data_IF_939489440687
#
_entry.id   IF_939489440687
#
_cell.length_a   1.000
_cell.length_b   1.000
_cell.length_c   1.000
_cell.angle_alpha   90.00
_cell.angle_beta   90.00
_cell.angle_gamma   90.00
#
_symmetry.space_group_name_H-M   'P 1'
#
loop_
_entity.id
_entity.type
_entity.pdbx_description
1 polymer ?
#
# COMPACT_ATOMS: atom_id res chain seq x y z
N UNK A 1 -4.74 0.47 11.93
CA UNK A 1 -4.54 -0.75 13.14
C UNK A 1 -5.67 -1.74 13.40
N UNK A 2 -5.83 -2.79 14.14
CA UNK A 2 -7.27 -3.39 14.18
C UNK A 2 -6.75 -4.51 15.08
N UNK A 3 -7.49 -5.00 15.82
CA UNK A 3 -7.14 -5.92 17.16
C UNK A 3 -6.89 -7.13 16.18
N UNK A 4 -6.04 -8.11 16.74
CA UNK A 4 -5.82 -9.34 16.32
C UNK A 4 -7.29 -10.53 16.20
N UNK A 5 -7.70 -10.36 17.00
CA UNK A 5 -9.11 -10.97 17.38
C UNK A 5 -10.25 -10.71 16.36
N UNK A 6 -9.84 -9.56 15.44
CA UNK A 6 -11.16 -8.93 14.31
C UNK A 6 -11.02 -9.60 13.76
N UNK A 7 -10.55 -10.70 12.66
CA UNK A 7 -10.84 -11.49 11.44
C UNK A 7 -11.43 -12.50 11.79
N UNK A 8 -11.11 -13.43 12.70
CA UNK A 8 -11.93 -14.35 13.09
C UNK A 8 -13.06 -13.86 13.84
N UNK A 9 -13.25 -12.95 14.11
CA UNK A 9 -15.00 -12.53 15.15
C UNK A 9 -15.62 -12.08 13.18
N UNK A 10 -15.02 -11.51 12.37
CA UNK A 10 -15.16 -10.99 11.04
C UNK A 10 -15.72 -12.85 10.70
N UNK A 11 -15.28 -13.24 10.31
CA UNK A 11 -15.21 -14.03 10.12
C UNK A 11 -16.79 -15.61 10.56
N UNK A 12 -16.55 -14.94 11.62
CA UNK A 12 -17.71 -15.64 12.93
C UNK A 12 -19.06 -14.86 12.45
N UNK A 13 -18.99 -13.94 11.84
CA UNK A 13 -20.87 -12.49 12.73
C UNK A 13 -21.12 -12.19 11.01
N UNK A 14 -19.81 -11.83 10.18
CA UNK A 14 -20.36 -11.82 8.80
C UNK A 14 -20.45 -13.03 7.72
N UNK A 15 -21.39 -13.74 7.45
CA UNK A 15 -21.61 -14.80 6.27
C UNK A 15 -21.47 -14.15 5.01
N UNK A 16 -21.02 -12.91 4.66
CA UNK A 16 -21.13 -12.33 3.35
C UNK A 16 -19.30 -12.35 3.20
N UNK A 17 -18.56 -12.76 4.55
CA UNK A 17 -17.37 -12.79 4.30
C UNK A 17 -16.67 -14.00 4.01
N UNK A 18 -15.90 -14.48 2.62
CA UNK A 18 -15.50 -15.65 2.41
C UNK A 18 -14.45 -16.00 3.04
N UNK A 19 -13.16 -15.02 3.34
CA UNK A 19 -12.16 -15.68 4.59
C UNK A 19 -11.68 -14.27 4.56
N UNK A 20 -10.90 -13.97 6.13
CA UNK A 20 -10.12 -13.12 6.61
C UNK A 20 -8.65 -13.54 6.63
N UNK A 21 -7.81 -12.57 7.28
CA UNK A 21 -6.15 -12.73 7.28
C UNK A 21 -5.92 -11.57 8.51
N UNK A 22 -4.68 -11.53 9.01
CA UNK A 22 -3.70 -10.30 9.86
C UNK A 22 -3.14 -10.66 8.85
N UNK A 23 -2.41 -9.06 8.96
CA UNK A 23 -1.32 -8.56 8.91
C UNK A 23 -0.42 -7.73 9.49
N UNK A 24 0.86 -7.91 9.56
CA UNK A 24 1.31 -7.04 10.40
C UNK A 24 2.42 -6.54 9.57
N UNK A 25 2.65 -5.31 9.00
CA UNK A 25 3.36 -4.93 8.63
C UNK A 25 4.79 -3.84 9.61
N UNK A 26 6.00 -4.86 9.18
CA UNK A 26 6.73 -4.63 10.18
C UNK A 26 7.60 -3.22 9.17
N UNK A 27 7.73 -3.45 8.06
CA UNK A 27 8.76 -2.16 7.51
C UNK A 27 9.93 -2.52 6.91
N UNK A 28 10.93 -1.57 7.51
CA UNK A 28 12.38 -2.22 7.18
C UNK A 28 13.19 -2.87 7.82
N UNK A 29 13.73 -3.89 7.81
CA UNK A 29 14.34 -4.66 8.67
C UNK A 29 15.36 -4.81 7.87
N UNK A 30 16.47 -4.58 9.15
CA UNK A 30 17.68 -5.34 8.69
C UNK A 30 17.58 -6.81 8.81
N UNK A 31 18.71 -7.71 7.76
CA UNK A 31 19.13 -8.70 7.59
C UNK A 31 20.74 -8.97 7.69
N UNK A 32 21.20 -9.93 8.16
CA UNK A 32 22.74 -10.03 8.00
C UNK A 32 22.65 -12.32 7.23
N UNK A 33 23.69 -11.98 6.14
CA UNK A 33 24.01 -13.29 5.92
C UNK A 33 25.42 -12.69 5.36
N UNK A 34 26.58 -13.79 5.84
CA UNK A 34 28.02 -13.87 5.64
C UNK A 34 28.58 -12.50 5.76
N UNK A 35 28.34 -12.07 7.00
CA UNK A 35 28.82 -10.17 7.59
C UNK A 35 28.23 -9.15 6.54
N UNK A 36 27.47 -9.28 5.37
CA UNK A 36 26.92 -8.36 5.05
C UNK A 36 25.48 -8.22 5.58
N UNK A 37 24.89 -6.76 5.82
CA UNK A 37 23.64 -6.18 5.72
C UNK A 37 23.29 -5.87 4.81
N UNK A 38 21.86 -6.10 4.38
CA UNK A 38 20.62 -5.99 3.44
C UNK A 38 19.34 -5.59 4.32
N UNK A 39 18.80 -4.36 3.77
CA UNK A 39 17.50 -3.74 4.30
C UNK A 39 16.83 -4.03 3.11
N UNK A 40 15.35 -5.02 4.01
CA UNK A 40 14.27 -5.78 3.38
C UNK A 40 12.71 -5.39 3.90
N UNK A 41 11.87 -5.51 3.04
CA UNK A 41 10.63 -4.98 3.89
C UNK A 41 9.73 -6.58 4.32
N UNK A 42 9.42 -5.98 5.38
CA UNK A 42 9.22 -7.52 6.05
C UNK A 42 7.48 -7.36 6.01
N UNK A 43 7.02 -8.87 6.08
CA UNK A 43 5.47 -8.60 6.47
C UNK A 43 5.35 -10.05 6.93
N UNK A 44 4.83 -9.39 8.19
CA UNK A 44 4.61 -10.90 9.45
C UNK A 44 2.66 -10.99 8.57
N UNK A 45 2.49 -12.54 8.76
CA UNK A 45 1.56 -12.88 7.92
C UNK A 45 0.62 -14.32 8.69
N UNK A 46 -0.71 -14.11 8.19
CA UNK A 46 -1.01 -15.73 8.98
C UNK A 46 -0.99 -16.66 7.49
N UNK A 47 -1.45 -18.24 7.94
CA UNK A 47 -1.67 -18.82 6.97
C UNK A 47 -2.90 -18.51 6.03
N UNK A 48 -4.03 -17.35 6.13
CA UNK A 48 -5.02 -16.60 5.53
C UNK A 48 -4.53 -16.29 4.49
N UNK A 49 -3.73 -14.79 4.93
CA UNK A 49 -2.69 -14.35 3.71
C UNK A 49 -2.37 -15.33 2.47
N UNK A 50 -1.62 -16.30 2.61
CA UNK A 50 -0.91 -16.99 2.09
C UNK A 50 -1.91 -17.40 0.91
N UNK A 51 -3.34 -18.15 0.91
CA UNK A 51 -4.30 -18.67 0.40
C UNK A 51 -5.23 -17.35 -0.10
N UNK A 52 -5.38 -16.34 0.28
CA UNK A 52 -6.00 -15.12 0.04
C UNK A 52 -5.33 -14.45 -0.94
N UNK A 53 -4.33 -14.55 -0.80
CA UNK A 53 -3.12 -13.19 -1.88
C UNK A 53 -2.92 -14.39 -2.99
N UNK A 54 -3.01 -15.53 -2.69
CA UNK A 54 -2.37 -16.50 -4.24
C UNK A 54 -1.15 -16.80 -4.66
N UNK A 55 0.25 -16.71 -3.18
CA UNK A 55 1.13 -16.21 -2.98
C UNK A 55 2.24 -17.57 -3.76
N UNK A 56 2.06 -17.65 -4.68
CA UNK A 56 2.98 -18.38 -5.47
C UNK A 56 4.65 -18.31 -5.28
N UNK A 57 4.49 -20.08 -4.73
CA UNK A 57 5.76 -20.67 -4.20
C UNK A 57 6.53 -21.18 -5.67
N UNK A 58 7.86 -20.64 -5.53
CA UNK A 58 8.71 -21.19 -7.00
C UNK A 58 9.55 -22.65 -6.39
N UNK A 59 10.01 -22.32 -5.29
CA UNK A 59 10.89 -22.80 -4.71
C UNK A 59 10.60 -23.51 -2.78
N UNK A 60 10.88 -24.56 -2.43
CA UNK A 60 10.92 -25.07 -1.15
C UNK A 60 8.98 -25.48 -0.64
N UNK A 61 8.52 -25.33 0.61
CA UNK A 61 7.47 -25.56 0.87
C UNK A 61 6.54 -24.89 0.00
N UNK A 62 5.67 -25.80 -0.97
CA UNK A 62 4.39 -24.87 -1.36
C UNK A 62 3.41 -24.69 -0.80
N UNK A 63 2.97 -25.19 0.55
CA UNK A 63 2.41 -25.17 1.61
C UNK A 63 2.25 -23.56 2.22
N UNK A 64 3.39 -23.16 2.26
CA UNK A 64 4.33 -22.22 2.93
C UNK A 64 3.47 -21.78 4.41
N UNK A 65 3.83 -22.81 4.81
CA UNK A 65 3.59 -23.24 6.42
C UNK A 65 4.93 -22.68 7.12
N UNK A 66 4.72 -21.70 7.30
CA UNK A 66 5.96 -20.59 8.29
C UNK A 66 5.43 -20.96 9.89
N UNK A 67 6.34 -21.86 10.03
CA UNK A 67 7.24 -22.19 11.99
C UNK A 67 7.42 -21.22 12.35
N UNK A 68 7.78 -21.14 13.85
CA UNK A 68 8.38 -19.67 14.70
C UNK A 68 9.48 -19.27 14.28
N UNK A 69 10.50 -19.94 13.83
CA UNK A 69 11.58 -19.60 13.29
C UNK A 69 11.96 -19.90 11.61
N UNK A 70 11.11 -20.10 11.07
CA UNK A 70 10.85 -20.12 9.49
C UNK A 70 10.34 -18.73 8.89
N UNK A 71 11.14 -18.63 7.99
CA UNK A 71 10.76 -17.41 6.65
C UNK A 71 10.71 -18.11 5.70
N UNK A 72 9.82 -17.09 4.54
CA UNK A 72 9.81 -17.19 2.82
C UNK A 72 10.52 -15.95 2.91
N UNK A 73 11.09 -15.84 1.56
CA UNK A 73 11.59 -14.99 0.67
C UNK A 73 11.39 -14.62 -0.83
N UNK A 74 11.29 -13.59 -1.60
CA UNK A 74 11.08 -12.97 -2.53
C UNK A 74 12.38 -13.84 -4.09
N UNK A 75 11.91 -14.29 -4.68
CA UNK A 75 12.93 -14.60 -5.95
C UNK A 75 13.93 -13.38 -6.03
N UNK A 76 13.76 -12.31 -5.92
CA UNK A 76 14.54 -11.13 -6.15
C UNK A 76 15.24 -10.77 -4.71
N UNK A 77 15.13 -11.52 -3.49
CA UNK A 77 15.80 -11.51 -2.73
C UNK A 77 16.50 -12.35 -2.28
N UNK A 78 16.06 -13.71 -2.89
CA UNK A 78 17.11 -15.30 -3.13
C UNK A 78 18.28 -14.38 -3.59
N UNK A 79 18.00 -13.79 -5.34
CA UNK A 79 18.86 -13.94 -5.66
C UNK A 79 20.01 -12.98 -5.51
N UNK A 80 19.40 -11.33 -4.88
CA UNK A 80 20.23 -10.71 -4.22
C UNK A 80 21.35 -11.02 -3.30
N UNK A 81 21.04 -12.09 -2.21
CA UNK A 81 21.48 -12.26 -0.92
C UNK A 81 22.38 -13.61 -1.81
N UNK A 82 21.83 -14.63 -2.02
CA UNK A 82 22.67 -15.46 -2.49
C UNK A 82 22.82 -16.26 -4.03
N UNK A 83 22.89 -15.40 -4.73
CA UNK A 83 22.76 -15.33 -6.41
C UNK A 83 22.27 -16.64 -6.73
N UNK A 84 22.70 -17.63 -7.74
CA UNK A 84 22.53 -18.55 -8.12
C UNK A 84 22.32 -20.18 -7.20
N UNK A 85 22.67 -19.54 -5.67
CA UNK A 85 22.78 -20.42 -4.55
C UNK A 85 21.20 -20.80 -4.33
N UNK A 86 21.00 -21.97 -3.75
CA UNK A 86 19.77 -22.25 -3.16
C UNK A 86 19.65 -21.64 -2.12
N UNK A 87 18.56 -20.72 -1.69
CA UNK A 87 18.69 -20.09 -0.07
C UNK A 87 17.64 -20.74 0.79
N UNK A 88 17.16 -21.91 0.14
CA UNK A 88 16.53 -23.30 1.14
C UNK A 88 17.48 -24.21 2.37
N UNK A 89 16.94 -23.51 3.56
CA UNK A 89 17.40 -24.23 4.49
C UNK A 89 18.59 -23.74 5.16
N UNK A 90 19.19 -22.63 4.10
CA UNK A 90 20.01 -21.18 4.71
C UNK A 90 19.28 -20.48 5.75
N UNK A 91 20.06 -19.85 6.82
CA UNK A 91 19.69 -18.75 7.90
C UNK A 91 20.11 -17.60 7.57
N UNK A 92 19.41 -16.85 7.77
CA UNK A 92 19.50 -15.46 8.27
C UNK A 92 19.49 -14.69 9.46
N UNK A 93 20.12 -13.63 9.85
CA UNK A 93 20.47 -12.83 11.07
C UNK A 93 19.66 -11.78 10.84
N UNK A 94 18.50 -11.91 11.63
CA UNK A 94 17.68 -10.57 12.16
C UNK A 94 18.27 -9.42 13.56
N UNK A 95 18.74 -8.66 13.15
CA UNK A 95 19.63 -8.14 14.52
C UNK A 95 18.37 -7.31 15.06
N UNK A 96 17.23 -6.80 13.96
CA UNK A 96 15.98 -6.10 15.10
C UNK A 96 15.37 -7.04 15.84
N UNK A 97 15.56 -8.16 15.90
CA UNK A 97 15.03 -9.19 16.71
C UNK A 97 15.61 -9.54 17.73
N UNK A 98 16.65 -9.31 18.40
CA UNK A 98 17.28 -9.65 19.33
C UNK A 98 18.46 -10.63 18.77
N UNK A 99 18.91 -10.60 17.34
CA UNK A 99 19.57 -11.56 16.75
C UNK A 99 19.04 -13.00 16.50
N UNK A 100 17.37 -13.05 16.11
CA UNK A 100 16.96 -14.25 15.93
C UNK A 100 17.95 -15.01 14.61
N UNK A 101 17.81 -15.94 14.56
CA UNK A 101 18.53 -16.93 13.28
C UNK A 101 17.04 -17.27 12.69
N UNK A 102 16.62 -17.27 11.30
CA UNK A 102 15.26 -17.81 11.01
C UNK A 102 16.00 -18.23 9.51
N UNK A 103 14.97 -19.91 9.26
CA UNK A 103 15.65 -20.60 8.05
C UNK A 103 14.63 -20.10 7.42
N UNK A 104 15.15 -20.02 6.50
CA UNK A 104 14.70 -20.01 4.93
C UNK A 104 13.87 -21.53 4.19
N UNK A 105 12.76 -21.59 4.41
CA UNK A 105 11.92 -22.74 3.86
C UNK A 105 11.16 -22.39 2.12
N UNK A 106 11.07 -21.44 1.75
CA UNK A 106 10.37 -21.10 0.29
C UNK A 106 11.04 -19.74 0.10
N UNK A 107 11.11 -19.99 -1.48
CA UNK A 107 11.20 -19.11 -1.81
C UNK A 107 9.72 -18.60 -3.46
N UNK A 108 9.19 -17.42 -3.03
CA UNK A 108 7.77 -16.73 -3.36
C UNK A 108 8.53 -16.09 -4.57
N UNK A 109 7.34 -16.29 -5.65
CA UNK A 109 7.30 -14.97 -5.95
C UNK A 109 7.26 -13.85 -5.86
N UNK A 110 7.85 -12.86 -6.57
CA UNK A 110 7.83 -10.83 -6.17
C UNK A 110 6.70 -10.85 -6.75
N UNK A 111 6.14 -9.58 -5.75
CA UNK A 111 4.59 -8.64 -6.48
C UNK A 111 5.26 -7.92 -7.86
N UNK A 112 4.60 -7.69 -8.48
CA UNK A 112 4.78 -7.18 -9.87
C UNK A 112 4.13 -5.76 -9.51
N UNK A 113 4.86 -4.19 -9.29
CA UNK A 113 4.24 -3.40 -9.50
C UNK A 113 4.25 -2.37 -7.96
N UNK A 114 3.50 -1.83 -7.71
CA UNK A 114 3.09 -1.06 -6.39
C UNK A 114 2.30 -1.91 -5.80
N UNK A 115 2.80 -2.26 -4.52
CA UNK A 115 1.59 -2.79 -3.77
C UNK A 115 1.28 -1.93 -2.21
N UNK A 116 0.65 -1.74 -1.71
CA UNK A 116 0.32 -1.44 -0.53
C UNK A 116 1.14 -1.78 0.79
N UNK A 117 1.56 -3.56 0.69
CA UNK A 117 2.36 -3.83 1.35
C UNK A 117 3.21 -4.53 0.83
N UNK A 118 4.57 -3.73 0.50
CA UNK A 118 5.68 -4.27 0.17
C UNK A 118 6.01 -5.21 0.71
N UNK A 119 6.98 -6.53 0.53
CA UNK A 119 7.61 -7.51 1.06
C UNK A 119 8.31 -7.93 0.36
N UNK A 120 9.87 -8.21 0.97
CA UNK A 120 10.91 -9.43 0.72
C UNK A 120 10.75 -10.49 1.55
N UNK A 121 10.51 -10.27 2.45
CA UNK A 121 10.27 -11.77 3.21
C UNK A 121 9.07 -11.66 4.02
N UNK A 122 8.95 -12.52 4.38
CA UNK A 122 6.88 -13.22 4.87
C UNK A 122 7.39 -14.14 6.46
N UNK A 123 6.94 -13.40 7.23
CA UNK A 123 7.12 -14.00 8.12
C UNK A 123 6.17 -14.41 9.25
N UNK A 124 5.73 -15.45 9.66
CA UNK A 124 4.72 -15.98 10.97
C UNK A 124 4.90 -15.08 11.40
N UNK A 125 3.18 -14.58 11.39
CA UNK A 125 2.44 -13.77 12.39
C UNK A 125 2.31 -14.21 13.56
N UNK A 126 2.91 -13.78 14.57
CA UNK A 126 2.74 -14.39 16.06
C UNK A 126 1.94 -13.39 16.81
N UNK A 127 0.43 -13.95 17.03
CA UNK A 127 -0.11 -12.71 18.09
C UNK A 127 0.62 -13.21 19.62
N UNK A 128 0.68 -12.55 20.70
CA UNK A 128 1.52 -13.06 21.39
C UNK A 128 1.03 -12.76 22.65
N UNK A 129 -0.49 -12.09 22.47
CA UNK A 129 -1.26 -11.74 23.69
C UNK A 129 -2.34 -11.06 22.85
N UNK A 130 -3.41 -11.78 22.49
CA UNK A 130 -4.54 -11.37 21.72
C UNK A 130 -6.01 -11.05 22.59
N UNK A 131 -5.54 -9.34 22.31
CA UNK A 131 -6.33 -8.90 23.03
C UNK A 131 -7.13 -7.45 22.27
N UNK A 132 -8.23 -7.09 21.87
CA UNK A 132 -9.32 -6.51 21.80
C UNK A 132 -8.84 -5.09 21.62
N UNK A 133 -7.59 -4.62 23.24
CA UNK A 133 -7.46 -3.32 23.01
C UNK A 133 -6.31 -2.89 22.23
N UNK A 134 -5.51 -4.19 22.09
CA UNK A 134 -4.23 -4.14 21.13
C UNK A 134 -4.48 -3.49 19.80
N UNK A 135 -4.58 -2.58 19.24
CA UNK A 135 -4.38 -2.62 17.82
C UNK A 135 -2.99 -2.93 16.89
N UNK A 136 -2.63 -4.07 16.76
CA UNK A 136 -1.25 -4.14 16.56
C UNK A 136 -0.92 -4.88 14.79
N UNK A 137 -2.09 -5.27 14.14
CA UNK A 137 -2.15 -5.51 12.62
C UNK A 137 -3.39 -4.76 12.21
N UNK A 138 -2.88 -5.47 10.88
CA UNK A 138 -3.97 -5.03 9.38
C UNK A 138 -5.30 -6.15 9.68
N UNK A 139 -6.70 -6.29 9.54
CA UNK A 139 -6.99 -6.71 8.97
C UNK A 139 -7.45 -6.78 8.20
N UNK A 140 -7.25 -7.59 6.79
CA UNK A 140 -7.86 -7.67 5.67
C UNK A 140 -8.92 -9.01 5.69
N UNK A 141 -10.07 -8.62 4.67
CA UNK A 141 -11.14 -9.79 4.19
C UNK A 141 -11.54 -9.80 2.78
N UNK A 142 -12.00 -10.87 2.30
CA UNK A 142 -12.61 -11.22 0.91
C UNK A 142 -13.91 -11.27 1.45
N UNK A 143 -14.91 -10.02 0.51
CA UNK A 143 -16.40 -10.71 0.66
C UNK A 143 -16.14 -11.44 -0.81
N UNK A 144 -17.88 -12.47 -0.51
CA UNK A 144 -18.26 -13.17 -1.70
C UNK A 144 -18.69 -12.19 -3.14
N UNK A 145 -18.53 -13.17 -4.02
CA UNK A 145 -18.74 -11.92 -5.21
C UNK A 145 -20.51 -11.69 -4.90
N UNK A 146 -20.66 -10.35 -5.11
CA UNK A 146 -22.63 -9.95 -5.39
C UNK A 146 -22.89 -9.58 -3.87
N UNK A 147 -21.45 -9.88 -2.82
CA UNK A 147 -22.20 -8.89 -1.34
C UNK A 147 -22.40 -7.80 -1.33
N UNK A 148 -22.85 -7.18 -0.05
CA UNK A 148 -22.92 -6.11 -0.38
C UNK A 148 -22.12 -5.41 0.95
N UNK A 149 -21.07 -4.51 0.44
CA UNK A 149 -19.84 -3.69 1.35
C UNK A 149 -20.57 -3.03 2.68
N UNK A 150 -21.98 -2.08 2.18
CA UNK A 150 -22.74 -1.24 2.85
C UNK A 150 -23.23 -2.32 3.76
N UNK A 151 -23.69 -3.25 3.50
CA UNK A 151 -24.47 -4.36 4.70
C UNK A 151 -23.42 -4.68 5.53
N UNK A 152 -21.95 -5.27 5.13
CA UNK A 152 -21.05 -5.64 6.28
C UNK A 152 -20.86 -4.40 6.83
N UNK A 153 -20.43 -2.95 6.41
CA UNK A 153 -20.26 -1.90 7.24
C UNK A 153 -21.40 -1.81 8.15
N UNK A 154 -22.85 -1.52 8.22
CA UNK A 154 -24.17 -1.56 9.19
C UNK A 154 -23.82 -3.12 10.15
N UNK A 155 -23.35 -4.20 9.84
CA UNK A 155 -23.16 -5.28 10.20
C UNK A 155 -22.47 -4.59 11.68
N UNK A 156 -20.77 -4.62 11.29
CA UNK A 156 -19.98 -4.07 11.82
C UNK A 156 -19.77 -3.26 12.98
N UNK A 157 -20.34 -2.08 12.62
CA UNK A 157 -21.15 -0.97 13.45
C UNK A 157 -22.16 -1.03 14.32
N UNK A 158 -22.63 -2.35 14.38
CA UNK A 158 -23.92 -2.71 14.92
C UNK A 158 -22.73 -3.80 16.23
N UNK A 159 -21.46 -4.33 15.90
CA UNK A 159 -20.98 -4.74 17.26
C UNK A 159 -20.15 -3.23 17.87
N UNK A 160 -20.93 -3.52 19.13
CA UNK A 160 -20.32 -2.72 20.22
C UNK A 160 -19.03 -3.71 20.84
N UNK A 161 -18.63 -3.93 20.49
CA UNK A 161 -16.81 -4.66 21.16
C UNK A 161 -16.54 -4.10 22.08
N UNK A 162 -17.23 -4.28 23.58
CA UNK A 162 -16.88 -3.25 24.64
C UNK A 162 -15.65 -3.80 24.88
N UNK A 163 -14.65 -2.63 24.45
CA UNK A 163 -13.28 -2.69 25.22
C UNK A 163 -13.43 -2.63 26.95
N UNK A 164 -12.65 -3.10 27.48
CA UNK A 164 -12.67 -3.13 29.32
C UNK A 164 -12.54 -1.20 29.72
N UNK A 165 -13.09 -0.54 30.33
CA UNK A 165 -13.27 0.43 30.42
C UNK A 165 -13.20 2.01 29.80
N UNK A 166 -12.17 1.73 28.84
CA UNK A 166 -11.72 3.52 28.31
C UNK A 166 -12.06 3.58 26.68
N UNK A 167 -12.05 2.74 25.78
CA UNK A 167 -12.39 3.64 24.63
C UNK A 167 -13.79 2.64 24.06
N UNK A 168 -14.21 2.79 23.45
CA UNK A 168 -15.75 2.25 22.46
C UNK A 168 -14.73 2.30 21.11
N UNK A 169 -15.16 1.14 20.59
CA UNK A 169 -14.02 0.54 19.49
C UNK A 169 -15.24 1.44 18.15
N UNK A 170 -14.24 2.57 17.36
CA UNK A 170 -14.56 3.39 16.64
C UNK A 170 -14.60 2.31 15.15
N UNK A 171 -15.62 1.52 15.01
CA UNK A 171 -15.54 1.48 13.49
C UNK A 171 -15.29 2.03 12.40
N UNK A 172 -14.14 1.95 11.82
CA UNK A 172 -13.67 3.02 10.67
C UNK A 172 -14.69 2.46 9.18
N UNK A 173 -14.73 2.91 8.87
CA UNK A 173 -15.06 3.16 6.77
C UNK A 173 -14.39 2.14 6.85
N UNK A 174 -14.88 0.56 6.17
CA UNK A 174 -14.33 -0.10 5.30
C UNK A 174 -13.68 0.45 4.06
N UNK A 175 -12.59 0.09 3.82
CA UNK A 175 -11.36 0.63 2.95
C UNK A 175 -11.56 -0.46 1.49
N UNK A 176 -11.70 -0.03 0.34
CA UNK A 176 -11.72 -0.97 -0.89
C UNK A 176 -10.06 -1.11 -1.07
N UNK A 177 -9.33 -2.41 -0.93
CA UNK A 177 -8.19 -2.56 -1.21
C UNK A 177 -7.55 -1.71 -2.53
N UNK A 178 -8.31 -2.03 -3.11
CA UNK A 178 -8.32 -1.09 -4.82
C UNK A 178 -7.95 -0.25 -4.82
N UNK A 179 -8.91 1.12 -4.10
CA UNK A 179 -8.27 2.54 -3.75
C UNK A 179 -7.02 2.58 -2.93
N UNK A 180 -6.90 1.85 -2.24
CA UNK A 180 -5.56 2.05 -1.44
C UNK A 180 -3.84 1.28 -2.36
N UNK A 181 -4.16 0.86 -3.44
CA UNK A 181 -2.95 0.70 -4.11
C UNK A 181 -2.57 2.17 -4.60
N UNK A 182 -2.82 3.37 -4.00
CA UNK A 182 -1.98 4.42 -4.27
C UNK A 182 -1.49 4.79 -2.82
N UNK A 183 -1.59 4.20 -2.00
CA UNK A 183 -0.93 5.11 -0.85
C UNK A 183 -0.03 4.29 -0.06
N UNK A 184 0.20 5.37 0.92
CA UNK A 184 1.07 4.70 1.69
C UNK A 184 0.59 4.08 3.17
N UNK A 185 0.52 2.75 3.54
CA UNK A 185 0.16 2.08 4.58
C UNK A 185 0.18 3.28 5.76
N UNK A 186 0.70 4.20 5.87
CA UNK A 186 0.97 5.42 7.33
C UNK A 186 0.28 6.25 7.32
N UNK A 187 -0.58 6.61 6.40
CA UNK A 187 -0.78 7.72 5.68
C UNK A 187 -2.41 7.89 5.38
N UNK A 188 -3.29 8.76 5.82
CA UNK A 188 -4.59 9.08 5.57
C UNK A 188 -5.07 9.17 4.09
N UNK A 189 -5.87 8.17 3.62
CA UNK A 189 -5.78 8.68 2.10
C UNK A 189 -7.07 9.77 1.46
N UNK A 190 -7.34 10.20 1.98
CA UNK A 190 -8.15 11.12 1.36
C UNK A 190 -7.62 12.52 2.05
N UNK A 191 -6.82 12.20 2.77
CA UNK A 191 -5.59 13.63 2.87
C UNK A 191 -4.84 13.72 1.34
N UNK A 192 -4.29 12.53 1.52
CA UNK A 192 -3.46 12.47 -0.06
C UNK A 192 -3.69 12.79 -1.54
N UNK A 193 -5.11 12.22 -1.40
CA UNK A 193 -6.24 12.56 -2.62
C UNK A 193 -6.21 13.83 -2.64
N UNK A 194 -7.03 14.59 -1.50
CA UNK A 194 -7.45 15.95 -1.70
C UNK A 194 -5.88 16.87 -2.05
N UNK A 195 -4.78 17.03 -1.25
CA UNK A 195 -3.45 17.21 -1.93
C UNK A 195 -3.08 16.85 -3.32
N UNK A 196 -3.81 15.76 -3.93
CA UNK A 196 -3.59 15.69 -5.38
C UNK A 196 -4.79 16.78 -6.25
N UNK A 197 -5.82 16.99 -5.72
CA UNK A 197 -6.73 17.21 -6.50
C UNK A 197 -6.43 18.93 -6.34
N UNK A 198 -5.84 19.60 -5.38
CA UNK A 198 -5.36 20.88 -4.76
C UNK A 198 -4.47 21.07 -5.70
N UNK A 199 -3.19 20.18 -5.81
CA UNK A 199 -2.11 20.45 -6.50
C UNK A 199 -2.81 20.78 -8.38
N UNK A 200 -3.72 19.79 -8.43
CA UNK A 200 -3.74 19.51 -10.18
C UNK A 200 -4.45 21.01 -10.09
N UNK A 201 -5.76 21.90 -9.39
CA UNK A 201 -6.87 22.78 -9.36
C UNK A 201 -5.60 24.40 -9.67
N UNK A 202 -4.32 23.99 -8.40
CA UNK A 202 -3.50 24.76 -8.62
C UNK A 202 -3.06 25.08 -10.23
N UNK A 203 -2.19 24.10 -10.33
CA UNK A 203 -1.51 23.57 -11.88
C UNK A 203 -2.38 24.24 -13.10
N UNK A 204 -3.35 24.21 -12.82
CA UNK A 204 -4.35 24.92 -13.86
C UNK A 204 -4.68 26.11 -13.37
N UNK A 205 -4.92 26.33 -12.66
CA UNK A 205 -4.90 27.81 -12.36
C UNK A 205 -3.85 28.68 -12.82
N UNK A 206 -2.48 27.80 -12.58
CA UNK A 206 -1.54 28.33 -13.59
C UNK A 206 -1.36 28.27 -15.23
N UNK A 207 -1.70 27.53 -15.19
CA UNK A 207 -1.52 27.11 -17.35
C UNK A 207 -3.30 28.69 -17.67
N UNK A 208 -3.90 28.75 -16.70
CA UNK A 208 -4.66 29.73 -17.55
C UNK A 208 -4.70 30.96 -17.11
N UNK A 209 -4.01 31.52 -15.87
CA UNK A 209 -3.08 32.80 -16.42
C UNK A 209 -1.71 32.95 -17.38
N UNK A 210 -1.33 32.03 -17.58
CA UNK A 210 -0.48 32.07 -18.40
C UNK A 210 -0.55 32.10 -19.76
N UNK A 211 -1.70 31.83 -20.12
CA UNK A 211 -2.25 32.10 -21.33
C UNK A 211 -3.19 33.03 -21.51
N UNK A 212 -3.54 33.73 -20.30
CA UNK A 212 -4.21 34.30 -20.47
C UNK A 212 -3.16 35.90 -20.39
N UNK A 213 -2.03 35.96 -20.12
CA UNK A 213 -0.92 36.78 -20.58
C UNK A 213 -0.65 37.12 -21.33
N UNK A 214 -0.25 35.75 -21.95
CA UNK A 214 -0.24 35.57 -23.37
C UNK A 214 -0.92 35.84 -24.79
N UNK A 215 -1.92 35.74 -24.18
CA UNK A 215 -3.50 36.18 -25.19
C UNK A 215 -3.48 37.94 -25.27
N UNK A 216 -3.09 38.37 -24.17
CA UNK A 216 -3.14 39.72 -23.81
C UNK A 216 -1.92 40.21 -24.83
N UNK A 217 -0.76 39.70 -24.72
CA UNK A 217 0.25 40.14 -25.56
C UNK A 217 0.27 40.07 -26.68
N UNK A 218 -0.44 39.03 -27.05
CA UNK A 218 -1.04 39.04 -28.68
C UNK A 218 -1.49 39.73 -28.80
N UNK A 219 -2.48 39.85 -28.86
CA UNK A 219 -3.64 40.96 -28.80
C UNK A 219 -2.91 42.44 -28.78
N UNK A 220 -2.08 42.67 -27.89
CA UNK A 220 -1.72 43.92 -28.18
C UNK A 220 -0.59 43.98 -29.01
N UNK A 221 0.25 43.16 -29.50
CA UNK A 221 0.95 43.26 -30.93
C UNK A 221 0.20 43.34 -31.90
N UNK A 222 -0.77 42.49 -32.55
CA UNK A 222 -1.79 43.11 -33.30
C UNK A 222 -2.46 44.13 -33.50
N UNK A 223 -2.74 44.82 -31.94
CA UNK A 223 -3.02 46.08 -32.38
C UNK A 223 -1.98 47.24 -32.57
N UNK A 224 -0.90 47.29 -32.11
CA UNK A 224 -0.25 47.73 -32.44
C UNK A 224 0.63 47.60 -33.90
N UNK A 225 0.54 46.74 -34.47
CA UNK A 225 0.63 46.00 -35.78
C UNK A 225 -0.21 46.96 -36.73
N UNK A 226 -1.66 46.43 -37.01
CA UNK A 226 -2.86 47.68 -36.77
C UNK A 226 -2.83 48.88 -37.24
N UNK A 227 -1.81 49.57 -36.28
CA UNK A 227 -1.80 51.00 -35.98
C UNK A 227 -0.65 51.33 -36.79
N UNK A 228 0.80 50.81 -37.13
CA UNK A 228 1.37 50.74 -37.83
C UNK A 228 1.19 50.92 -39.18
N UNK A 229 0.51 49.77 -39.88
CA UNK A 229 -0.27 50.03 -41.00
C UNK A 229 -1.12 51.05 -41.69
N UNK A 230 -1.99 51.34 -40.51
CA UNK A 230 -2.97 52.36 -40.60
C UNK A 230 -2.26 53.51 -40.70
N UNK A 231 -1.14 54.17 -40.23
CA UNK A 231 -0.58 55.17 -40.28
C UNK A 231 0.69 54.89 -41.64
N UNK A 232 0.75 53.97 -42.12
CA UNK A 232 1.84 54.02 -43.31
C UNK A 232 0.38 54.33 -44.53
N UNK A 233 -0.60 53.91 -44.17
CA UNK A 233 -1.82 54.09 -45.27
C UNK A 233 -2.09 55.13 -45.34
N UNK A 234 -1.96 56.25 -44.27
CA UNK A 234 -2.15 57.77 -44.15
C UNK A 234 -1.35 57.96 -45.03
N UNK A 235 -0.36 57.77 -44.77
CA UNK A 235 1.14 58.76 -44.93
C UNK A 235 1.09 58.32 -46.64
N UNK A 236 0.61 57.76 -47.23
CA UNK A 236 0.40 57.58 -48.97
C UNK A 236 1.39 56.11 -49.50
N UNK A 237 1.66 55.42 -48.56
CA UNK A 237 2.18 54.08 -48.47
C UNK A 237 1.37 53.24 -49.91
N UNK A 238 1.34 53.12 -50.85
CA UNK A 238 0.63 52.30 -51.88
C UNK A 238 0.76 50.60 -51.06
N UNK A 239 -0.48 49.97 -51.08
CA UNK A 239 -0.38 48.44 -51.49
C UNK A 239 1.00 48.13 -52.10
N UNK A 240 1.96 47.23 -51.73
CA UNK A 240 3.00 46.86 -52.25
C UNK A 240 2.31 45.09 -52.08
#
# INVERSE_FOLDING_TARGET
YSSSLLADYIKKNCPEVESACHIYNGGITSIEHEKNVYHTYQLEVDSNFISMFNIITIDGDNRLRLGDKQIAITDKTAQKIFGEESPIGKQLLFPDRGNAEMTIVAVVKSWEGHSMYPFDILLPYKDRDPDWGRQQCHTLFRIYPNSDVEAVEKRLAKYKIQLDSYSPVISTPIALLSTLRSTHPREDINVKLNHVRLFACIGALVIICGLCNYLTMLVTRIRMRKRELALRKVNGASNG
#
